data_IF_057925680407
#
_entry.id   IF_057925680407
#
_cell.length_a   1.000
_cell.length_b   1.000
_cell.length_c   1.000
_cell.angle_alpha   90.00
_cell.angle_beta   90.00
_cell.angle_gamma   90.00
#
_symmetry.space_group_name_H-M   'P 1'
#
loop_
_entity.id
_entity.type
_entity.pdbx_description
1 polymer ?
#
# COMPACT_ATOMS: atom_id res chain seq x y z
N UNK A 1 16.74 41.07 -35.50
CA UNK A 1 16.96 41.66 -33.73
C UNK A 1 16.59 41.45 -32.76
N UNK A 2 14.85 41.92 -33.15
CA UNK A 2 14.08 42.33 -31.70
C UNK A 2 13.39 40.72 -31.03
N UNK A 3 13.31 40.22 -32.11
CA UNK A 3 13.27 38.71 -31.90
C UNK A 3 13.99 37.96 -30.46
N UNK A 4 15.06 38.02 -30.46
CA UNK A 4 15.86 37.44 -29.59
C UNK A 4 16.05 38.09 -27.91
N UNK A 5 15.33 39.58 -27.77
CA UNK A 5 15.69 40.17 -26.78
C UNK A 5 14.47 39.52 -26.06
N UNK A 6 13.22 39.26 -26.62
CA UNK A 6 11.77 38.68 -25.89
C UNK A 6 11.75 37.56 -25.25
N UNK A 7 12.82 36.63 -25.76
CA UNK A 7 13.00 35.53 -25.10
C UNK A 7 13.90 35.57 -23.48
N UNK A 8 15.30 36.32 -24.09
CA UNK A 8 15.83 36.92 -22.84
C UNK A 8 15.54 36.99 -21.92
N UNK A 9 14.26 38.08 -21.56
CA UNK A 9 13.57 39.02 -20.83
C UNK A 9 12.70 37.99 -19.77
N UNK A 10 11.97 37.26 -20.93
CA UNK A 10 11.25 36.19 -20.25
C UNK A 10 11.24 34.71 -19.52
N UNK A 11 12.55 34.73 -20.33
CA UNK A 11 13.21 33.14 -19.55
C UNK A 11 13.58 34.06 -18.05
N UNK A 12 14.41 35.14 -18.34
CA UNK A 12 14.84 35.70 -16.93
C UNK A 12 14.25 35.89 -15.71
N UNK A 13 12.82 36.45 -16.16
CA UNK A 13 11.71 36.87 -15.57
C UNK A 13 10.82 35.79 -14.63
N UNK A 14 11.08 34.74 -15.51
CA UNK A 14 10.53 33.66 -15.10
C UNK A 14 11.28 32.55 -13.71
N UNK A 15 13.19 33.08 -14.34
CA UNK A 15 14.05 32.26 -13.45
C UNK A 15 13.59 32.94 -12.45
N UNK A 16 13.83 34.70 -12.30
CA UNK A 16 14.01 35.04 -10.88
C UNK A 16 12.24 35.23 -10.12
N UNK A 17 11.28 34.94 -10.41
CA UNK A 17 10.33 34.36 -10.23
C UNK A 17 10.11 33.41 -9.22
N UNK A 18 10.70 32.16 -10.26
CA UNK A 18 11.01 30.93 -9.73
C UNK A 18 12.00 30.76 -8.82
N UNK A 19 12.93 32.02 -8.47
CA UNK A 19 14.00 31.67 -7.53
C UNK A 19 13.75 32.46 -5.94
N UNK A 20 12.58 33.81 -6.23
CA UNK A 20 11.43 34.40 -5.14
C UNK A 20 11.17 33.47 -4.42
N UNK A 21 10.37 32.61 -4.88
CA UNK A 21 9.16 32.06 -4.39
C UNK A 21 10.25 31.26 -3.21
N UNK A 22 9.83 31.80 -2.24
CA UNK A 22 10.84 31.43 -0.72
C UNK A 22 9.77 29.91 -0.36
N UNK A 23 10.30 29.03 -0.91
CA UNK A 23 9.71 27.74 -0.19
C UNK A 23 9.97 27.72 1.55
N UNK A 24 8.59 27.96 1.62
CA UNK A 24 8.49 27.88 3.44
C UNK A 24 8.83 26.02 4.07
N UNK A 25 9.56 26.00 4.53
CA UNK A 25 9.75 25.31 5.27
C UNK A 25 9.27 24.88 6.48
N UNK A 26 7.80 24.57 6.37
CA UNK A 26 7.42 24.02 7.45
C UNK A 26 6.16 23.31 6.86
N UNK A 27 6.36 22.97 5.57
CA UNK A 27 5.68 21.92 4.78
C UNK A 27 6.28 20.92 3.57
N UNK A 28 7.76 21.43 3.93
CA UNK A 28 8.87 19.60 3.21
C UNK A 28 8.49 18.58 4.15
N UNK A 29 7.55 17.76 3.57
CA UNK A 29 7.68 16.16 4.00
C UNK A 29 8.91 15.39 3.35
N UNK A 30 9.44 14.70 4.30
CA UNK A 30 10.34 13.62 3.71
C UNK A 30 9.91 12.45 3.13
N UNK A 31 10.05 12.35 1.74
CA UNK A 31 10.07 11.90 0.92
C UNK A 31 10.22 10.00 1.27
N UNK A 32 9.77 9.07 1.32
CA UNK A 32 10.01 7.59 2.18
C UNK A 32 10.94 7.04 0.55
N UNK A 33 12.07 6.85 0.79
CA UNK A 33 13.04 6.26 -0.18
C UNK A 33 12.12 4.92 -0.96
N UNK A 34 12.72 4.45 -1.89
CA UNK A 34 12.16 3.40 -2.76
C UNK A 34 13.33 2.18 -2.28
N UNK A 35 12.03 1.51 -1.45
CA UNK A 35 13.08 0.09 -0.51
C UNK A 35 12.31 -1.04 -1.60
N UNK A 36 13.67 -1.93 -1.70
CA UNK A 36 13.32 -3.02 -2.65
C UNK A 36 12.64 -4.08 -1.88
N UNK A 37 10.92 -4.30 -1.81
CA UNK A 37 10.47 -5.25 -1.76
C UNK A 37 10.24 -6.62 -2.02
N UNK A 38 10.43 -7.84 -1.47
CA UNK A 38 10.37 -9.30 -2.33
C UNK A 38 9.32 -9.54 -2.89
N UNK A 39 7.97 -8.98 -3.03
CA UNK A 39 7.22 -8.97 -3.58
C UNK A 39 7.16 -7.49 -5.01
N UNK A 40 8.32 -7.24 -5.30
CA UNK A 40 8.63 -5.65 -6.45
C UNK A 40 8.51 -6.52 -7.48
N UNK A 41 8.45 -6.24 -9.06
CA UNK A 41 8.44 -6.58 -9.74
C UNK A 41 7.13 -7.48 -10.63
N UNK A 42 7.26 -7.81 -11.89
CA UNK A 42 6.07 -8.36 -12.40
C UNK A 42 5.74 -9.89 -11.89
N UNK A 43 6.72 -10.88 -11.50
CA UNK A 43 6.43 -12.35 -11.30
C UNK A 43 6.36 -12.47 -9.55
N UNK A 44 7.27 -11.36 -8.91
CA UNK A 44 7.35 -11.92 -7.36
C UNK A 44 5.82 -11.91 -6.74
N UNK A 45 5.44 -13.12 -6.05
CA UNK A 45 4.82 -12.77 -5.12
C UNK A 45 4.96 -12.49 -3.49
N UNK A 46 3.78 -11.90 -2.84
CA UNK A 46 4.39 -12.06 -1.63
C UNK A 46 4.85 -13.16 -0.62
N UNK A 47 5.75 -12.89 0.18
CA UNK A 47 6.18 -13.36 0.92
C UNK A 47 5.20 -14.01 2.44
N UNK A 48 4.71 -14.76 2.33
CA UNK A 48 3.47 -15.21 2.76
C UNK A 48 4.22 -15.73 4.56
N UNK A 49 5.28 -16.09 4.74
CA UNK A 49 6.53 -15.96 6.15
C UNK A 49 6.52 -14.66 7.21
N UNK A 50 6.89 -13.71 6.23
CA UNK A 50 6.74 -12.23 6.15
C UNK A 50 5.17 -11.75 6.42
N UNK A 51 4.48 -12.33 5.76
CA UNK A 51 2.70 -12.13 5.94
C UNK A 51 2.15 -12.75 7.45
N UNK A 52 2.71 -13.99 7.72
CA UNK A 52 2.43 -14.44 9.05
C UNK A 52 3.38 -13.26 10.41
N UNK A 53 4.67 -13.31 10.13
CA UNK A 53 5.21 -12.76 11.71
C UNK A 53 4.34 -11.37 11.42
N UNK A 54 3.85 -10.55 10.41
CA UNK A 54 3.21 -9.31 10.70
C UNK A 54 1.25 -9.02 10.91
N UNK A 55 1.32 -10.09 10.85
CA UNK A 55 -0.34 -10.78 11.70
C UNK A 55 0.16 -10.67 12.96
N UNK A 56 0.96 -11.27 13.41
CA UNK A 56 1.34 -11.29 15.20
C UNK A 56 2.34 -9.65 14.99
N UNK A 57 2.44 -9.28 14.74
CA UNK A 57 3.03 -7.63 14.59
C UNK A 57 0.83 -7.24 15.41
N UNK A 58 0.53 -7.26 14.38
CA UNK A 58 -0.95 -6.25 14.19
C UNK A 58 -1.04 -7.27 15.12
N UNK A 59 -1.41 -7.93 15.46
CA UNK A 59 -2.70 -8.73 16.74
C UNK A 59 -1.91 -8.59 18.15
N UNK A 60 -0.27 -8.09 18.40
CA UNK A 60 0.10 -7.76 19.60
C UNK A 60 0.30 -6.47 20.17
N UNK A 61 0.27 -5.50 18.69
CA UNK A 61 0.60 -4.48 19.19
C UNK A 61 -0.31 -3.38 18.32
N UNK A 62 -1.00 -3.42 17.13
CA UNK A 62 -1.67 -2.22 16.53
C UNK A 62 -2.79 -2.50 16.51
N UNK A 63 -3.61 -3.92 16.84
CA UNK A 63 -5.14 -4.01 17.56
C UNK A 63 -5.46 -3.84 18.75
N UNK A 64 -4.85 -2.91 19.34
CA UNK A 64 -5.18 -2.04 20.41
C UNK A 64 -5.61 -1.07 20.27
N UNK A 65 -5.20 -0.21 18.65
CA UNK A 65 -5.40 1.09 18.57
C UNK A 65 -6.29 1.16 16.99
N UNK A 66 -5.58 0.38 16.76
CA UNK A 66 -6.14 0.19 14.76
C UNK A 66 -7.49 -1.09 14.85
N UNK A 67 -7.95 -0.99 13.90
CA UNK A 67 -8.72 -1.42 13.06
C UNK A 67 -8.29 -2.08 11.63
N UNK A 68 -8.92 -3.23 11.70
CA UNK A 68 -8.87 -4.02 10.44
C UNK A 68 -10.61 -4.36 9.76
N UNK A 69 -11.07 -3.61 9.59
CA UNK A 69 -12.48 -3.65 9.76
C UNK A 69 -12.92 -5.05 8.41
N UNK A 70 -11.75 -4.56 7.07
CA UNK A 70 -12.49 -5.71 6.18
C UNK A 70 -11.45 -6.60 6.04
N UNK A 71 -11.05 -6.89 7.30
CA UNK A 71 -10.37 -8.68 7.23
C UNK A 71 -10.91 -9.69 8.04
N UNK A 72 -12.03 -10.75 7.64
CA UNK A 72 -12.06 -11.62 8.25
C UNK A 72 -11.26 -12.82 8.81
N UNK A 73 -11.89 -13.35 9.67
CA UNK A 73 -10.55 -14.20 10.62
C UNK A 73 -10.34 -15.52 9.09
N UNK A 74 -11.46 -15.87 8.12
CA UNK A 74 -11.44 -16.86 7.05
C UNK A 74 -10.14 -16.55 6.19
N UNK A 75 -10.21 -15.01 6.18
CA UNK A 75 -8.87 -14.56 5.27
C UNK A 75 -8.00 -14.81 5.43
N UNK A 76 -7.34 -15.33 6.36
CA UNK A 76 -6.21 -15.56 6.85
C UNK A 76 -5.59 -17.16 6.47
N UNK A 77 -6.78 -17.88 6.52
CA UNK A 77 -6.97 -19.38 5.98
C UNK A 77 -5.60 -19.74 4.68
N UNK A 78 -4.83 -20.23 4.46
CA UNK A 78 -3.81 -20.62 3.47
C UNK A 78 -3.38 -19.55 2.69
N UNK A 79 -3.21 -18.85 3.70
CA UNK A 79 -2.74 -16.99 2.80
C UNK A 79 -1.79 -17.14 4.50
N UNK A 80 -1.49 -17.26 5.23
CA UNK A 80 -0.78 -16.99 7.07
C UNK A 80 -0.80 -18.10 7.78
N UNK A 81 -2.39 -18.87 7.55
CA UNK A 81 -1.98 -19.89 8.90
C UNK A 81 -3.45 -20.79 8.00
N UNK A 82 -3.04 -21.86 8.50
CA UNK A 82 -4.13 -23.06 8.78
C UNK A 82 -5.71 -23.07 9.21
N UNK A 83 -6.51 -23.64 8.70
CA UNK A 83 -8.38 -23.22 9.29
C UNK A 83 -8.03 -23.31 10.75
N UNK A 84 -7.02 -24.79 11.00
CA UNK A 84 -7.41 -24.77 12.86
C UNK A 84 -6.21 -23.78 13.62
N UNK A 85 -5.64 -23.25 12.68
CA UNK A 85 -4.77 -22.02 13.70
C UNK A 85 -5.72 -21.08 13.61
N UNK A 86 -6.56 -20.66 12.69
CA UNK A 86 -7.30 -19.47 12.33
C UNK A 86 -8.43 -19.70 13.50
N UNK A 87 -9.35 -20.83 13.72
CA UNK A 87 -10.26 -21.52 14.55
C UNK A 87 -10.26 -21.10 15.74
N UNK A 88 -9.01 -21.71 15.95
CA UNK A 88 -8.35 -21.10 17.90
C UNK A 88 -7.78 -19.68 17.69
N UNK A 89 -7.29 -18.84 17.20
CA UNK A 89 -7.59 -17.56 16.80
C UNK A 89 -8.11 -16.50 16.99
N UNK A 90 -9.15 -17.38 16.79
CA UNK A 90 -11.10 -16.47 16.18
C UNK A 90 -11.50 -17.15 17.54
N UNK A 91 -11.89 -18.01 18.55
CA UNK A 91 -11.98 -18.09 19.52
C UNK A 91 -11.16 -17.60 20.48
N UNK A 92 -10.31 -16.66 20.67
CA UNK A 92 -9.76 -15.99 21.67
C UNK A 92 -10.70 -14.69 21.84
N UNK A 93 -11.53 -14.36 20.99
CA UNK A 93 -11.98 -13.22 20.87
C UNK A 93 -13.57 -13.66 20.86
N UNK A 94 -13.85 -12.40 22.16
CA UNK A 94 -15.51 -12.61 22.73
C UNK A 94 -16.05 -11.70 21.77
N UNK A 95 -17.11 -12.06 20.45
CA UNK A 95 -17.93 -11.55 19.90
C UNK A 95 -19.04 -11.19 19.94
N UNK A 96 -19.91 -9.60 20.40
CA UNK A 96 -21.13 -10.00 20.52
C UNK A 96 -22.58 -10.33 19.71
N UNK A 97 -23.39 -11.40 19.75
CA UNK A 97 -23.82 -11.98 19.02
C UNK A 97 -25.39 -11.71 19.34
N UNK A 98 -26.56 -12.14 18.74
CA UNK A 98 -27.83 -11.94 18.73
C UNK A 98 -28.84 -10.94 18.02
N UNK A 99 -30.22 -11.47 18.79
CA UNK A 99 -30.57 -11.45 20.12
C UNK A 99 -31.07 -12.91 19.85
N UNK A 100 -30.78 -13.82 21.20
CA UNK A 100 -31.35 -14.76 21.20
C UNK A 100 -33.04 -14.78 21.84
N UNK A 101 -33.42 -16.04 21.64
CA UNK A 101 -34.99 -16.40 22.15
C UNK A 101 -35.70 -15.05 23.16
N UNK A 102 -34.81 -14.60 23.73
CA UNK A 102 -35.12 -13.48 25.08
C UNK A 102 -35.41 -12.14 24.45
N UNK A 103 -34.93 -12.13 23.53
CA UNK A 103 -34.31 -10.74 22.60
C UNK A 103 -33.36 -10.25 23.67
N UNK A 104 -32.39 -10.41 24.13
CA UNK A 104 -30.90 -10.08 24.69
C UNK A 104 -29.83 -10.87 23.78
N UNK A 105 -28.94 -9.71 23.57
CA UNK A 105 -27.36 -10.08 23.34
C UNK A 105 -26.56 -10.63 24.05
N UNK A 106 -25.72 -11.78 23.55
CA UNK A 106 -24.78 -12.58 24.30
C UNK A 106 -23.70 -12.11 23.39
N UNK A 107 -22.46 -12.90 24.13
CA UNK A 107 -21.44 -12.82 23.89
C UNK A 107 -20.91 -14.34 23.30
N UNK A 108 -20.26 -14.80 22.62
CA UNK A 108 -19.74 -15.32 22.16
C UNK A 108 -18.43 -15.84 21.51
N UNK A 109 -17.37 -16.85 21.75
CA UNK A 109 -15.88 -17.24 21.07
C UNK A 109 -16.41 -16.79 19.25
N UNK A 110 -15.38 -16.23 18.81
CA UNK A 110 -15.34 -15.99 17.70
C UNK A 110 -15.03 -17.01 17.03
N UNK A 111 -15.63 -16.73 15.05
CA UNK A 111 -15.37 -18.36 14.55
C UNK A 111 -14.81 -16.95 13.18
N UNK A 112 -14.46 -18.38 12.63
CA UNK A 112 -13.54 -18.09 11.18
C UNK A 112 -14.51 -17.06 9.94
N UNK A 113 -15.68 -16.89 9.94
CA UNK A 113 -16.73 -15.84 9.34
C UNK A 113 -16.62 -14.65 10.01
N UNK A 114 -16.42 -14.30 11.18
CA UNK A 114 -16.32 -13.04 12.05
C UNK A 114 -15.21 -12.08 11.34
N UNK A 115 -15.42 -11.03 11.70
CA UNK A 115 -14.25 -9.91 10.90
C UNK A 115 -13.45 -9.78 12.21
N UNK A 116 -12.10 -9.46 12.32
CA UNK A 116 -11.41 -8.69 13.43
C UNK A 116 -12.30 -7.43 14.01
N UNK A 117 -12.26 -7.77 15.46
CA UNK A 117 -12.87 -7.29 16.25
C UNK A 117 -12.53 -5.58 16.32
N UNK A 118 -13.21 -4.42 16.00
CA UNK A 118 -13.08 -2.98 16.60
C UNK A 118 -12.35 -2.79 17.70
N UNK A 119 -11.02 -2.33 17.73
CA UNK A 119 -10.65 -1.82 19.26
C UNK A 119 -11.68 -0.55 20.35
N UNK A 120 -12.05 0.04 19.32
CA UNK A 120 -13.36 0.90 19.96
C UNK A 120 -14.36 0.73 19.04
N UNK A 121 -15.81 1.15 19.72
CA UNK A 121 -17.05 0.58 19.21
C UNK A 121 -17.47 2.13 18.38
N UNK A 122 -17.38 3.18 18.55
CA UNK A 122 -17.46 3.96 17.52
C UNK A 122 -16.13 5.15 17.23
N UNK A 123 -15.82 6.30 16.52
CA UNK A 123 -14.88 7.03 16.13
C UNK A 123 -14.67 7.92 17.42
N UNK A 124 -16.27 8.53 18.17
CA UNK A 124 -15.30 9.59 19.30
C UNK A 124 -15.53 8.60 20.02
N UNK A 125 -15.07 7.37 20.57
CA UNK A 125 -14.70 6.73 22.00
C UNK A 125 -13.08 6.51 21.30
N UNK A 126 -12.75 6.26 20.14
CA UNK A 126 -11.40 6.22 19.91
C UNK A 126 -10.69 7.77 19.86
N UNK A 127 -10.97 8.93 19.18
CA UNK A 127 -10.69 9.66 19.90
C UNK A 127 -10.80 10.06 21.36
N UNK A 128 -11.33 10.09 21.97
CA UNK A 128 -11.24 10.16 23.37
C UNK A 128 -10.35 9.64 24.07
N UNK A 129 -10.01 7.91 23.69
CA UNK A 129 -8.79 7.35 24.18
C UNK A 129 -7.39 7.91 23.50
N UNK A 130 -7.45 8.71 22.07
CA UNK A 130 -5.68 8.97 21.40
C UNK A 130 -6.02 10.29 21.36
N UNK A 131 -6.16 11.64 22.77
CA UNK A 131 -5.80 13.01 23.05
C UNK A 131 -6.04 13.34 21.72
N UNK A 132 -7.85 13.04 21.08
CA UNK A 132 -8.53 13.73 20.19
C UNK A 132 -8.13 13.21 18.69
N UNK A 133 -6.96 12.05 18.64
CA UNK A 133 -6.44 11.93 17.33
C UNK A 133 -7.68 10.64 16.47
N UNK A 134 -7.87 10.25 15.65
CA UNK A 134 -8.65 8.94 15.26
C UNK A 134 -7.52 7.97 14.60
N UNK A 135 -7.37 7.19 15.50
CA UNK A 135 -6.26 5.72 14.85
C UNK A 135 -7.08 5.55 12.99
N UNK A 136 -6.48 5.83 12.16
CA UNK A 136 -7.66 5.68 10.53
C UNK A 136 -7.51 4.05 10.59
N UNK A 137 -8.59 2.74 10.41
CA UNK A 137 -8.52 1.76 9.71
C UNK A 137 -7.17 1.30 8.80
N UNK A 138 -6.45 0.11 9.17
CA UNK A 138 -5.70 -0.08 8.35
C UNK A 138 -5.58 -1.12 7.22
N UNK A 139 -7.17 -1.96 6.94
CA UNK A 139 -7.45 -2.96 6.21
C UNK A 139 -6.88 -1.90 4.79
N UNK A 140 -7.06 -0.73 4.15
CA UNK A 140 -6.27 0.00 3.21
C UNK A 140 -5.32 0.70 2.94
N UNK A 141 -4.84 0.60 4.55
CA UNK A 141 -4.04 2.31 4.36
C UNK A 141 -2.71 1.62 3.12
N UNK A 142 -1.98 1.06 2.56
CA UNK A 142 -0.63 1.29 1.79
C UNK A 142 -1.48 1.58 1.09
N UNK A 143 -2.68 1.40 0.19
CA UNK A 143 -3.73 2.16 -0.97
C UNK A 143 -3.87 3.50 -0.64
N UNK A 144 -4.35 3.76 0.47
CA UNK A 144 -4.49 4.86 1.10
C UNK A 144 -3.48 6.02 1.56
N UNK A 145 -2.27 6.02 1.20
CA UNK A 145 -1.02 6.81 1.84
C UNK A 145 -0.74 6.68 0.01
N UNK A 146 0.32 7.98 -0.29
CA UNK A 146 0.74 8.06 -1.33
C UNK A 146 2.28 7.08 -0.77
N UNK A 147 2.82 6.48 -1.73
CA UNK A 147 3.94 5.66 -1.38
C UNK A 147 3.29 4.68 -0.80
N UNK A 148 2.72 4.13 -0.32
CA UNK A 148 2.21 2.94 0.28
C UNK A 148 2.87 2.22 1.35
N UNK A 149 3.59 1.19 1.29
CA UNK A 149 4.51 0.49 1.99
C UNK A 149 6.31 1.05 2.21
N UNK A 150 6.39 1.90 1.30
CA UNK A 150 7.56 3.04 1.38
C UNK A 150 7.29 3.95 2.92
N UNK A 151 6.16 4.41 2.64
CA UNK A 151 5.35 5.26 3.36
C UNK A 151 5.37 4.78 5.08
N UNK A 152 4.31 3.61 5.16
CA UNK A 152 4.76 2.88 6.38
C UNK A 152 5.41 2.44 7.02
N UNK A 153 6.61 2.01 6.30
CA UNK A 153 7.91 1.26 6.43
C UNK A 153 8.78 2.99 7.18
N UNK A 154 9.01 3.47 6.15
CA UNK A 154 9.65 4.76 6.81
C UNK A 154 9.18 5.91 7.80
N UNK A 155 7.54 5.12 8.03
CA UNK A 155 6.92 5.95 8.98
C UNK A 155 7.35 5.28 10.20
N UNK A 156 6.85 3.82 10.58
CA UNK A 156 7.00 3.08 11.65
C UNK A 156 8.71 3.18 12.02
N UNK A 157 9.77 3.32 11.25
CA UNK A 157 11.24 3.52 11.42
C UNK A 157 11.44 4.70 12.03
N UNK A 158 11.13 5.83 11.49
CA UNK A 158 11.49 7.34 11.40
C UNK A 158 11.45 8.19 12.65
N UNK A 159 11.02 7.36 13.73
CA UNK A 159 10.56 8.61 14.44
C UNK A 159 12.00 8.96 15.41
N UNK A 160 12.32 10.15 15.03
CA UNK A 160 13.32 10.62 16.07
C UNK A 160 12.60 11.84 16.63
N UNK A 161 14.01 12.44 17.43
CA UNK A 161 13.76 13.97 18.44
C UNK A 161 13.48 15.10 17.31
N UNK A 162 13.20 15.70 17.91
CA UNK A 162 12.68 16.97 16.51
C UNK A 162 13.79 18.53 16.47
N UNK A 163 13.81 18.50 15.45
CA UNK A 163 15.13 19.49 14.94
C UNK A 163 15.38 20.55 15.67
N UNK A 164 15.98 21.27 15.81
CA UNK A 164 16.13 22.95 16.70
C UNK A 164 15.23 23.65 16.09
N UNK A 165 13.72 24.17 17.10
CA UNK A 165 12.99 25.52 16.52
C UNK A 165 11.39 24.20 16.84
N UNK A 166 11.84 23.03 16.44
CA UNK A 166 10.39 22.56 16.76
C UNK A 166 9.92 21.93 18.15
N UNK A 167 8.47 22.65 18.30
CA UNK A 167 7.96 22.51 19.55
C UNK A 167 6.68 21.77 19.09
N UNK A 168 6.44 20.69 19.80
CA UNK A 168 5.44 19.64 20.09
C UNK A 168 4.36 19.85 21.03
N UNK A 169 3.23 19.84 20.55
CA UNK A 169 1.87 19.61 21.65
C UNK A 169 2.29 18.51 22.49
N UNK A 170 1.66 18.31 23.91
CA UNK A 170 1.77 17.10 24.80
C UNK A 170 0.92 15.83 23.93
N UNK A 171 1.38 15.17 24.21
CA UNK A 171 0.86 13.83 23.32
C UNK A 171 1.06 13.72 21.49
N UNK A 172 1.96 14.41 21.09
CA UNK A 172 2.52 14.82 19.80
C UNK A 172 3.91 14.05 20.12
N UNK A 173 4.46 13.57 19.04
CA UNK A 173 5.57 13.02 18.61
C UNK A 173 6.38 13.29 17.19
N UNK A 174 7.80 13.54 17.09
CA UNK A 174 8.05 14.00 16.20
C UNK A 174 8.45 13.00 15.01
N UNK A 175 7.74 13.22 13.55
CA UNK A 175 8.03 12.01 12.30
C UNK A 175 8.23 12.45 10.63
N UNK A 176 9.53 12.83 10.92
CA UNK A 176 9.59 13.63 9.26
C UNK A 176 8.91 13.01 8.45
N UNK A 177 8.54 11.87 8.42
CA UNK A 177 8.08 11.61 7.16
C UNK A 177 5.70 11.93 7.27
N UNK A 178 5.39 11.75 8.35
CA UNK A 178 4.67 12.65 8.50
C UNK A 178 4.14 13.97 7.98
N UNK A 179 3.16 14.29 7.74
CA UNK A 179 2.88 15.54 7.14
C UNK A 179 2.90 16.36 7.92
N UNK A 180 3.58 17.66 8.37
CA UNK A 180 3.60 18.26 9.11
C UNK A 180 4.64 17.77 10.82
N UNK A 181 5.06 17.25 10.43
CA UNK A 181 6.28 16.18 11.41
C UNK A 181 5.21 16.31 12.56
N UNK A 182 4.47 16.49 13.10
CA UNK A 182 4.11 16.48 14.40
C UNK A 182 2.79 15.01 13.93
N UNK A 183 3.28 13.88 14.80
CA UNK A 183 2.40 12.99 15.20
C UNK A 183 1.28 12.09 16.12
N UNK A 184 0.08 12.10 16.58
CA UNK A 184 -0.11 11.94 17.54
C UNK A 184 0.26 10.35 18.31
N UNK A 185 1.03 9.51 16.90
CA UNK A 185 1.42 7.56 17.77
C UNK A 185 1.45 8.30 18.01
N UNK A 186 2.24 7.42 19.34
CA UNK A 186 3.59 7.34 19.97
C UNK A 186 4.23 5.62 19.21
N UNK A 187 5.26 6.05 19.09
CA UNK A 187 6.24 5.39 18.93
C UNK A 187 6.00 3.64 18.76
N UNK A 188 5.29 3.01 17.90
CA UNK A 188 4.96 1.56 18.32
C UNK A 188 5.44 0.55 18.02
N UNK A 189 6.59 0.54 17.85
CA UNK A 189 7.73 -0.52 17.45
C UNK A 189 9.15 -0.12 18.28
N UNK A 190 9.32 -0.79 18.71
CA UNK A 190 10.87 -1.08 19.37
C UNK A 190 11.77 -2.48 19.32
N UNK A 191 12.69 -2.51 19.52
CA UNK A 191 13.61 -3.94 19.33
C UNK A 191 12.86 -5.19 20.79
N UNK A 192 12.92 -5.84 20.22
CA UNK A 192 11.97 -6.99 21.31
C UNK A 192 10.72 -7.04 21.63
N UNK A 193 9.55 -5.82 21.20
CA UNK A 193 8.48 -5.93 21.37
C UNK A 193 7.67 -6.62 21.98
N UNK A 194 8.34 -7.88 20.43
CA UNK A 194 7.21 -9.22 20.73
C UNK A 194 8.20 -9.77 20.37
N UNK A 195 7.69 -11.92 20.58
CA UNK A 195 8.58 -12.50 20.06
C UNK A 195 7.98 -13.55 19.14
N UNK A 196 8.47 -13.84 18.02
CA UNK A 196 7.81 -14.18 16.46
C UNK A 196 8.00 -15.91 17.01
N UNK A 197 7.01 -16.31 16.33
CA UNK A 197 7.00 -17.74 16.56
C UNK A 197 7.66 -18.98 15.75
N UNK A 198 8.77 -18.23 14.89
CA UNK A 198 9.57 -19.20 13.95
C UNK A 198 11.19 -18.97 14.54
N UNK A 199 11.10 -17.52 15.65
CA UNK A 199 12.44 -17.52 15.99
C UNK A 199 13.31 -16.32 15.44
N UNK A 200 12.51 -15.56 14.27
CA UNK A 200 13.20 -14.41 14.15
C UNK A 200 13.55 -13.15 14.92
N UNK A 201 14.70 -12.76 14.87
CA UNK A 201 15.24 -11.61 15.98
C UNK A 201 13.94 -10.56 15.60
N UNK A 202 13.30 -9.95 16.60
CA UNK A 202 12.16 -8.83 16.72
C UNK A 202 13.07 -7.51 16.48
N UNK A 203 13.88 -7.15 15.17
CA UNK A 203 14.06 -5.72 15.43
C UNK A 203 13.19 -5.03 15.15
N UNK A 204 13.04 -3.24 15.15
CA UNK A 204 12.44 -2.65 14.63
C UNK A 204 12.35 -2.41 13.37
N UNK A 205 13.06 -2.51 12.69
CA UNK A 205 12.93 -2.46 11.11
C UNK A 205 12.31 -3.96 11.13
N UNK A 206 12.76 -5.31 11.14
CA UNK A 206 12.18 -6.63 11.07
C UNK A 206 10.76 -6.52 11.40
N UNK A 207 10.70 -6.12 12.45
CA UNK A 207 8.87 -5.70 12.83
C UNK A 207 8.22 -4.95 11.68
N UNK A 208 9.03 -3.84 11.20
CA UNK A 208 8.23 -2.51 10.41
C UNK A 208 8.20 -3.35 8.94
N UNK A 209 8.75 -4.27 8.68
CA UNK A 209 9.10 -4.70 7.14
C UNK A 209 7.55 -5.99 7.04
N UNK A 210 7.64 -6.37 8.19
CA UNK A 210 7.04 -7.63 8.23
C UNK A 210 5.29 -6.93 8.37
N UNK A 211 4.95 -6.66 9.25
CA UNK A 211 3.81 -5.35 9.54
C UNK A 211 2.99 -4.91 7.97
N UNK A 212 4.19 -3.90 7.47
CA UNK A 212 4.27 -3.46 5.94
C UNK A 212 3.78 -4.56 4.81
N UNK A 213 4.51 -5.92 4.71
CA UNK A 213 4.24 -6.84 4.17
C UNK A 213 2.61 -7.48 4.67
N UNK A 214 1.88 -7.55 5.32
CA UNK A 214 1.07 -8.07 6.21
C UNK A 214 0.05 -6.98 5.48
N UNK A 215 0.28 -5.39 5.74
CA UNK A 215 -0.27 -4.40 4.79
C UNK A 215 -0.84 -4.50 3.89
N UNK A 216 0.27 -4.79 3.23
CA UNK A 216 0.77 -4.72 1.59
C UNK A 216 -1.15 -5.96 0.77
N UNK A 217 -0.89 -7.02 1.77
CA UNK A 217 -1.78 -8.04 1.31
C UNK A 217 -3.43 -7.76 2.37
N UNK A 218 -3.45 -6.82 2.83
CA UNK A 218 -4.83 -6.29 3.63
C UNK A 218 -5.55 -5.83 2.75
N UNK A 219 -4.67 -4.71 1.94
CA UNK A 219 -4.64 -3.96 0.84
C UNK A 219 -4.96 -4.12 -0.18
N UNK A 220 -4.64 -5.06 -0.75
CA UNK A 220 -4.69 -6.03 -2.11
C UNK A 220 -4.88 -7.35 -1.88
N UNK A 221 -5.51 -8.17 -1.29
CA UNK A 221 -5.73 -9.65 -1.41
C UNK A 221 -5.19 -10.04 -2.63
N UNK A 222 -5.74 -9.94 -3.39
CA UNK A 222 -5.36 -10.71 -5.01
C UNK A 222 -4.05 -10.35 -5.91
N UNK A 223 -3.00 -10.02 -4.71
CA UNK A 223 -1.94 -9.13 -5.85
C UNK A 223 -1.44 -10.52 -5.96
N UNK A 224 -1.37 -11.71 -5.34
CA UNK A 224 -0.67 -12.83 -6.16
C UNK A 224 -0.99 -13.46 -7.51
N UNK A 225 -2.59 -13.31 -7.19
CA UNK A 225 -3.30 -13.86 -8.17
C UNK A 225 -3.32 -13.36 -9.26
N UNK A 226 -3.34 -11.50 -9.36
CA UNK A 226 -3.84 -10.70 -10.07
C UNK A 226 -2.33 -10.53 -11.29
N UNK A 227 -0.97 -11.05 -10.62
CA UNK A 227 0.17 -11.24 -10.65
C UNK A 227 0.36 -12.45 -12.16
N UNK A 228 0.01 -13.76 -11.12
CA UNK A 228 -0.27 -14.99 -12.15
C UNK A 228 -1.25 -14.96 -13.21
N UNK A 229 -2.56 -14.16 -13.16
CA UNK A 229 -3.02 -14.21 -13.83
C UNK A 229 -3.08 -13.22 -15.35
N UNK A 230 -2.02 -12.18 -14.78
CA UNK A 230 -1.19 -11.45 -16.20
C UNK A 230 -0.11 -11.86 -16.62
N UNK A 231 0.69 -13.15 -16.02
CA UNK A 231 1.77 -13.55 -16.52
C UNK A 231 1.23 -14.61 -17.62
N UNK A 232 -0.25 -15.17 -17.37
CA UNK A 232 -0.64 -16.21 -18.23
C UNK A 232 -1.66 -15.50 -19.56
N UNK A 233 -1.98 -13.79 -18.78
CA UNK A 233 -2.45 -13.12 -20.20
C UNK A 233 -1.65 -12.79 -21.02
N UNK A 234 -0.13 -12.45 -20.57
CA UNK A 234 0.41 -11.89 -21.81
C UNK A 234 1.31 -13.19 -22.60
N UNK A 235 1.36 -14.36 -21.69
CA UNK A 235 1.75 -15.37 -22.47
C UNK A 235 0.84 -15.56 -24.27
N UNK A 236 -0.57 -15.31 -23.92
CA UNK A 236 -1.53 -16.43 -24.60
C UNK A 236 -1.39 -14.68 -25.35
N UNK A 237 -1.31 -13.62 -24.70
CA UNK A 237 -1.60 -12.40 -25.65
C UNK A 237 -0.41 -12.64 -26.42
N UNK A 238 0.92 -12.46 -26.43
CA UNK A 238 1.99 -12.87 -27.46
C UNK A 238 2.03 -13.82 -28.44
N UNK A 239 0.97 -14.72 -27.89
CA UNK A 239 0.84 -16.25 -29.30
C UNK A 239 -0.47 -15.19 -29.78
N UNK A 240 -1.16 -15.07 -29.41
CA UNK A 240 -2.15 -14.00 -30.24
C UNK A 240 -2.10 -12.73 -31.33
N UNK A 241 -0.44 -12.39 -30.69
CA UNK A 241 -0.29 -10.90 -31.09
C UNK A 241 0.37 -11.06 -32.63
N UNK A 242 1.21 -12.63 -32.43
CA UNK A 242 1.86 -13.22 -32.96
C UNK A 242 1.38 -13.57 -34.36
N UNK A 243 0.23 -14.69 -33.94
CA UNK A 243 -0.35 -15.12 -35.04
C UNK A 243 -1.70 -14.18 -35.71
N UNK A 244 -2.24 -13.32 -34.90
CA UNK A 244 -2.82 -12.09 -35.88
C UNK A 244 -1.77 -11.16 -36.57
N UNK A 245 -0.75 -10.87 -36.42
CA UNK A 245 0.52 -10.44 -36.87
C UNK A 245 1.13 -11.41 -37.96
N UNK A 246 1.30 -12.32 -38.34
CA UNK A 246 1.22 -13.65 -39.33
C UNK A 246 0.31 -13.54 -40.46
N UNK A 247 -1.24 -13.68 -39.83
CA UNK A 247 -2.33 -13.82 -40.61
C UNK A 247 -2.60 -12.55 -41.32
N UNK A 248 -2.35 -11.22 -40.42
CA UNK A 248 -2.33 -9.70 -41.35
C UNK A 248 -1.05 -9.82 -42.47
N UNK A 249 0.28 -10.42 -42.39
CA UNK A 249 1.13 -10.41 -43.62
C UNK A 249 0.84 -11.50 -44.35
N UNK A 250 0.24 -12.60 -44.10
CA UNK A 250 -0.01 -13.13 -45.84
C UNK A 250 -1.02 -13.15 -46.08
N UNK A 251 -2.01 -12.18 -45.76
CA UNK A 251 -3.49 -11.76 -46.73
C UNK A 251 -3.05 -10.29 -47.21
N UNK A 252 -1.98 -9.65 -46.59
CA UNK A 252 -1.53 -8.55 -47.40
C UNK A 252 -0.35 -8.89 -48.42
N UNK A 253 -0.31 -9.98 -48.50
CA UNK A 253 1.14 -9.74 -49.43
C UNK A 253 0.79 -9.85 -50.64
N UNK A 254 -0.57 -9.98 -51.34
CA UNK A 254 -0.76 -9.53 -52.52
C UNK A 254 -0.56 -8.29 -52.66
N UNK A 255 -1.12 -7.16 -52.04
CA UNK A 255 -1.23 -5.77 -52.01
C UNK A 255 0.50 -5.58 -52.07
N UNK A 256 0.87 -6.04 -50.99
CA UNK A 256 2.19 -5.37 -50.80
C UNK A 256 3.57 -5.95 -52.14
N UNK A 257 3.17 -7.22 -52.61
CA UNK A 257 3.73 -7.80 -54.08
C UNK A 257 3.62 -7.09 -55.32
N UNK A 258 2.11 -6.54 -55.37
CA UNK A 258 1.60 -5.93 -56.24
C UNK A 258 2.95 -4.93 -57.02
N UNK A 259 3.45 -5.00 -58.67
CA UNK A 259 4.10 -4.21 -59.24
C UNK A 259 2.90 -3.38 -59.84
N UNK A 260 3.22 -2.13 -59.92
CA UNK A 260 2.28 -1.75 -60.98
C UNK A 260 3.14 -0.82 -61.96
N UNK A 261 2.44 -0.73 -63.07
CA UNK A 261 3.17 -0.18 -64.84
C UNK A 261 2.28 0.74 -64.98
N UNK A 262 2.92 2.23 -65.15
CA UNK A 262 1.96 3.56 -65.50
C UNK A 262 1.96 3.66 -66.92
N UNK A 263 0.78 3.33 -67.38
CA UNK A 263 1.13 3.72 -69.09
C UNK A 263 0.53 4.65 -69.35
N UNK A 264 1.28 5.85 -69.06
CA UNK A 264 0.32 7.30 -70.27
C UNK A 264 0.01 6.77 -71.41
N UNK A 265 -1.63 7.48 -71.49
CA UNK A 265 -2.06 7.57 -72.90
C UNK A 265 -1.85 8.80 -73.63
N UNK A 266 -0.86 9.06 -74.43
CA UNK A 266 -0.29 10.36 -74.93
C UNK A 266 -2.14 10.39 -75.91
N UNK A 267 -2.80 11.38 -75.97
CA UNK A 267 -3.77 12.59 -76.63
C UNK A 267 -3.22 12.41 -77.96
N UNK A 268 -3.68 11.34 -78.35
CA UNK A 268 -3.46 11.91 -80.42
C UNK A 268 -3.78 13.26 -80.70
N UNK A 269 -3.10 13.96 -81.20
CA UNK A 269 -3.42 15.31 -81.79
C UNK A 269 -4.39 14.90 -82.77
#
# INVERSE_FOLDING_TARGET
MVSCLGVAVGGVGALIYSLEQSVKAFELIAHPPHYPWSWEGFVNSLDHASMRRGWEVYKNVCSACHSLKFVAFRHLINVTHTEDEVKAIAEEYQIKDGPDDKGEYFMRPGKASDYIPNPYPNEEAARAANNGAYPPDLSYIINGRHNGENYVFSLLTGFCDPPAGISLREGQYFNPYFPGGAIGMAPPLYDEVIEFEDGTPATTSQLAKDISTFLMWTSNPEHDERKYLSIKTLAVGIILIAGCYWMKRHKWTTVKSTKLAFIPKNKQQ
#
